data_IF_477407547077
#
_entry.id   IF_477407547077
#
_cell.length_a   1.000
_cell.length_b   1.000
_cell.length_c   1.000
_cell.angle_alpha   90.00
_cell.angle_beta   90.00
_cell.angle_gamma   90.00
#
_symmetry.space_group_name_H-M   'P 1'
#
loop_
_entity.id
_entity.type
_entity.pdbx_description
1 polymer ?
#
# COMPACT_ATOMS: atom_id res chain seq x y z
N UNK A 1 -0.12 -9.42 17.66
CA UNK A 1 -0.99 -8.40 18.54
C UNK A 1 -0.17 -8.28 19.59
N UNK A 2 0.30 -6.98 19.29
CA UNK A 2 1.14 -6.05 20.11
C UNK A 2 0.12 -5.06 20.84
N UNK A 3 -0.91 -4.75 19.91
CA UNK A 3 -2.03 -3.69 21.33
C UNK A 3 -2.98 -4.71 21.76
N UNK A 4 -2.84 -4.21 23.27
CA UNK A 4 -4.21 -4.95 24.17
C UNK A 4 -4.78 -4.19 24.54
N UNK A 5 -4.87 -2.68 24.12
CA UNK A 5 -5.53 -1.40 24.74
C UNK A 5 -6.12 -1.17 23.79
N UNK A 6 -7.66 -1.30 24.03
CA UNK A 6 -9.04 -0.38 22.83
C UNK A 6 -8.09 1.40 22.56
N UNK A 7 -8.08 1.72 21.18
CA UNK A 7 -7.87 2.84 21.24
C UNK A 7 -9.51 3.33 20.23
N UNK A 8 -9.55 4.57 20.69
CA UNK A 8 -10.83 5.63 20.59
C UNK A 8 -10.18 6.73 19.82
N UNK A 9 -10.75 7.24 19.12
CA UNK A 9 -10.07 8.98 18.38
C UNK A 9 -11.02 9.05 16.53
N UNK A 10 -11.40 10.26 16.60
CA UNK A 10 -12.08 10.74 15.99
C UNK A 10 -11.44 11.99 15.83
N UNK A 11 -10.35 11.96 14.46
CA UNK A 11 -9.00 12.96 14.13
C UNK A 11 -8.87 12.52 12.95
N UNK A 12 -7.79 13.89 12.72
CA UNK A 12 -6.74 13.57 11.60
C UNK A 12 -5.93 12.29 12.06
N UNK A 13 -5.14 11.28 10.51
CA UNK A 13 -4.36 10.27 10.69
C UNK A 13 -3.20 10.68 9.68
N UNK A 14 -2.32 10.63 10.16
CA UNK A 14 -1.08 11.62 9.25
C UNK A 14 -0.06 9.65 9.40
N UNK A 15 0.64 9.63 8.44
CA UNK A 15 1.23 8.05 8.41
C UNK A 15 2.50 8.74 7.40
N UNK A 16 3.99 9.01 8.27
CA UNK A 16 4.84 8.55 7.34
C UNK A 16 5.77 7.51 7.63
N UNK A 17 5.63 7.04 6.13
CA UNK A 17 6.71 5.71 5.77
C UNK A 17 7.77 6.29 4.89
N UNK A 18 8.93 5.57 5.99
CA UNK A 18 10.50 5.91 5.01
C UNK A 18 10.73 4.66 4.27
N UNK A 19 11.39 4.67 3.30
CA UNK A 19 11.62 3.78 2.66
C UNK A 19 11.05 2.81 2.26
N UNK A 20 9.23 2.81 2.16
CA UNK A 20 8.60 1.93 1.53
C UNK A 20 9.02 0.95 0.37
N UNK A 21 9.54 -0.39 0.56
CA UNK A 21 9.85 -1.09 -0.71
C UNK A 21 8.80 -1.95 -0.70
N UNK A 22 8.16 -1.70 -1.97
CA UNK A 22 6.42 -2.86 -2.45
C UNK A 22 7.24 -4.05 -3.92
N UNK A 23 7.13 -4.73 -3.90
CA UNK A 23 7.36 -5.70 -4.90
C UNK A 23 5.89 -6.19 -5.24
N UNK A 24 5.72 -5.64 -7.24
CA UNK A 24 4.80 -6.36 -7.64
C UNK A 24 4.84 -7.76 -8.34
N UNK A 25 4.25 -8.48 -8.56
CA UNK A 25 4.38 -9.70 -9.49
C UNK A 25 2.87 -10.03 -10.51
N UNK A 26 2.78 -9.47 -11.43
CA UNK A 26 1.93 -9.93 -12.59
C UNK A 26 1.94 -10.50 -13.50
N UNK A 27 1.85 -11.64 -13.66
CA UNK A 27 1.78 -13.03 -14.94
C UNK A 27 1.06 -12.08 -15.72
N UNK A 28 1.58 -12.57 -17.06
CA UNK A 28 0.79 -11.69 -18.18
C UNK A 28 0.56 -12.98 -19.17
N UNK A 29 -0.11 -12.53 -20.19
CA UNK A 29 -0.16 -13.26 -21.83
C UNK A 29 -0.27 -12.19 -22.90
N UNK A 30 0.50 -12.47 -23.89
CA UNK A 30 0.52 -11.88 -25.33
C UNK A 30 -0.56 -12.15 -25.55
N UNK A 31 -1.57 -11.27 -26.28
CA UNK A 31 -2.84 -11.51 -27.17
C UNK A 31 -3.37 -10.53 -28.13
N UNK A 32 -4.02 -11.18 -28.84
CA UNK A 32 -4.22 -10.26 -29.98
C UNK A 32 -5.54 -9.50 -29.89
N UNK A 33 -5.25 -7.91 -29.60
CA UNK A 33 -6.09 -7.14 -29.79
C UNK A 33 -7.33 -7.03 -30.72
N UNK A 34 -8.24 -6.29 -30.85
CA UNK A 34 -9.65 -6.19 -31.90
C UNK A 34 -8.87 -6.25 -33.32
N UNK A 35 -7.40 -5.16 -33.54
CA UNK A 35 -7.20 -4.85 -34.60
C UNK A 35 -5.97 -5.48 -34.86
N UNK A 36 -6.00 -6.96 -34.58
CA UNK A 36 -4.81 -8.38 -34.83
C UNK A 36 -3.58 -7.74 -33.90
N UNK A 37 -3.14 -6.34 -33.28
CA UNK A 37 -1.80 -6.63 -32.68
C UNK A 37 -1.82 -7.63 -31.58
N UNK A 38 -0.21 -7.54 -31.45
CA UNK A 38 0.14 -8.18 -30.14
C UNK A 38 -0.24 -7.17 -28.59
N UNK A 39 -0.80 -7.26 -27.31
CA UNK A 39 -0.94 -6.57 -26.51
C UNK A 39 -0.56 -7.61 -25.49
N UNK A 40 -0.52 -6.67 -23.86
CA UNK A 40 -0.17 -7.36 -22.86
C UNK A 40 -1.49 -7.50 -22.25
N UNK A 41 -1.76 -8.92 -22.00
CA UNK A 41 -2.79 -9.40 -21.14
C UNK A 41 -2.82 -9.40 -19.73
N UNK A 42 -2.11 -8.64 -18.29
CA UNK A 42 -2.55 -8.72 -17.36
C UNK A 42 -3.72 -9.56 -16.62
N UNK A 43 -3.23 -10.98 -15.79
CA UNK A 43 -4.22 -11.83 -15.42
C UNK A 43 -4.40 -11.82 -14.29
N UNK A 44 -3.05 -11.41 -13.19
CA UNK A 44 -3.74 -11.27 -11.64
C UNK A 44 -2.23 -9.99 -11.65
N UNK A 45 -2.04 -10.31 -10.23
CA UNK A 45 -1.55 -9.40 -9.05
C UNK A 45 -1.22 -10.08 -7.80
N UNK A 46 -0.18 -10.17 -7.33
CA UNK A 46 0.70 -10.31 -6.10
C UNK A 46 1.20 -9.41 -5.64
N UNK A 47 1.04 -8.72 -4.51
CA UNK A 47 2.29 -7.76 -3.93
C UNK A 47 2.50 -8.59 -2.33
N UNK A 48 3.97 -8.21 -2.22
CA UNK A 48 4.87 -7.81 -0.94
C UNK A 48 5.07 -6.71 -0.89
N UNK A 49 5.14 -5.60 0.45
CA UNK A 49 5.72 -4.74 1.09
C UNK A 49 6.79 -5.05 1.99
N UNK A 50 7.90 -4.34 2.52
CA UNK A 50 8.69 -4.03 3.31
C UNK A 50 9.06 -2.54 3.99
N UNK A 51 8.63 -2.41 4.91
CA UNK A 51 9.17 -1.51 5.78
C UNK A 51 10.47 -1.31 6.30
N UNK A 52 11.02 -0.79 5.37
CA UNK A 52 12.57 -1.02 5.50
C UNK A 52 13.37 0.23 6.64
N UNK A 53 13.07 0.97 6.94
CA UNK A 53 13.44 1.39 8.09
C UNK A 53 12.59 2.50 9.20
N UNK A 54 11.50 3.06 8.79
CA UNK A 54 10.79 3.56 9.88
C UNK A 54 9.35 3.95 9.41
N UNK A 55 8.30 4.02 9.91
CA UNK A 55 6.98 4.53 10.26
C UNK A 55 6.77 5.50 11.59
N UNK A 56 6.47 7.10 11.37
CA UNK A 56 5.59 7.81 12.41
C UNK A 56 4.31 7.59 12.03
N UNK A 57 3.54 7.69 13.36
CA UNK A 57 2.35 7.54 13.09
C UNK A 57 2.03 8.92 14.05
N UNK A 58 0.84 9.81 13.51
CA UNK A 58 0.38 10.88 13.98
C UNK A 58 -1.07 11.02 14.13
N UNK A 59 -1.93 10.84 14.96
CA UNK A 59 -3.06 10.93 15.30
C UNK A 59 -3.64 11.80 16.40
N UNK A 60 -4.57 12.40 16.02
CA UNK A 60 -5.31 13.58 16.63
C UNK A 60 -6.71 13.16 17.38
N UNK A 61 -6.86 13.39 18.31
CA UNK A 61 -8.30 13.37 19.45
C UNK A 61 -8.54 12.28 19.40
N UNK A 62 -7.79 11.59 20.39
CA UNK A 62 -7.01 10.23 20.91
C UNK A 62 -7.95 10.38 22.22
N UNK A 63 -8.91 9.03 22.52
CA UNK A 63 -8.91 9.31 23.66
C UNK A 63 -10.36 10.93 24.37
N UNK A 64 -10.61 11.42 23.47
CA UNK A 64 -11.70 12.31 23.50
C UNK A 64 -10.80 13.51 23.82
N UNK A 65 -9.59 13.67 23.31
CA UNK A 65 -8.59 14.30 23.54
C UNK A 65 -7.69 15.01 24.86
N UNK A 66 -7.92 13.33 25.52
CA UNK A 66 -6.70 13.51 26.60
C UNK A 66 -5.77 13.40 26.29
N UNK A 67 -4.71 14.62 26.26
CA UNK A 67 -2.91 14.63 25.57
C UNK A 67 -2.43 13.62 26.27
N UNK A 68 -2.67 13.33 27.50
CA UNK A 68 -1.70 12.41 28.14
C UNK A 68 -1.81 10.81 27.94
N UNK A 69 -2.76 10.00 27.41
CA UNK A 69 -3.00 9.30 26.99
C UNK A 69 -2.83 9.20 25.45
N UNK A 70 -3.32 10.22 24.97
CA UNK A 70 -3.37 10.60 23.60
C UNK A 70 -1.48 10.39 23.22
N UNK A 71 -0.54 11.14 24.22
CA UNK A 71 1.25 11.30 24.11
C UNK A 71 1.70 9.98 24.46
N UNK A 72 1.15 9.26 25.64
CA UNK A 72 1.66 7.76 25.91
C UNK A 72 1.23 6.49 24.61
N UNK A 73 0.20 6.69 24.15
CA UNK A 73 -0.34 5.91 22.99
C UNK A 73 0.89 6.00 21.50
N UNK A 74 0.79 7.45 21.15
CA UNK A 74 1.60 7.67 19.96
C UNK A 74 3.37 7.41 20.08
N UNK A 75 3.70 7.61 21.96
CA UNK A 75 4.55 7.37 21.78
C UNK A 75 5.15 5.37 21.51
N UNK A 76 4.36 4.86 22.29
CA UNK A 76 3.95 2.97 22.01
C UNK A 76 4.08 2.86 20.37
N UNK A 77 3.30 3.84 19.57
CA UNK A 77 3.02 3.63 18.18
C UNK A 77 4.05 3.55 17.64
N UNK A 78 4.70 4.50 17.69
CA UNK A 78 6.04 5.46 17.22
C UNK A 78 7.49 4.46 17.56
N UNK A 79 7.56 3.93 18.76
CA UNK A 79 8.70 3.67 19.37
C UNK A 79 8.43 1.90 18.47
N UNK A 80 7.03 1.15 18.86
CA UNK A 80 7.01 0.19 18.15
C UNK A 80 6.51 0.20 16.46
N UNK A 81 6.91 0.87 15.71
CA UNK A 81 6.19 0.90 14.39
C UNK A 81 6.44 -0.27 13.92
N UNK A 82 7.21 -0.84 13.82
CA UNK A 82 7.30 -2.13 12.87
C UNK A 82 6.38 -3.13 12.93
N UNK A 83 6.21 -3.53 14.28
CA UNK A 83 4.93 -4.11 14.48
C UNK A 83 3.87 -3.89 14.19
N UNK A 84 3.79 -2.25 14.65
CA UNK A 84 2.67 -2.00 14.08
C UNK A 84 2.12 -2.14 13.11
N UNK A 85 3.02 -1.34 12.05
CA UNK A 85 3.18 -2.05 10.94
C UNK A 85 2.84 -3.42 9.74
N UNK A 86 3.35 -4.07 10.73
CA UNK A 86 2.89 -5.08 10.26
C UNK A 86 2.02 -6.00 10.58
N UNK A 87 1.21 -5.56 11.45
CA UNK A 87 0.09 -5.88 11.73
C UNK A 87 -1.41 -5.04 11.26
N UNK A 88 -0.91 -3.77 10.68
CA UNK A 88 -2.08 -2.75 10.50
C UNK A 88 -1.50 -2.13 8.88
N UNK A 89 -0.46 -2.43 8.81
CA UNK A 89 0.01 -1.71 7.39
C UNK A 89 -1.01 -2.53 5.77
N UNK A 90 -1.40 -3.75 6.17
CA UNK A 90 -2.02 -4.44 4.66
C UNK A 90 -3.04 -3.67 4.23
N UNK A 91 -3.80 -3.52 5.32
CA UNK A 91 -5.33 -2.34 4.48
C UNK A 91 -4.89 -0.78 4.26
N UNK A 92 -3.64 -0.49 4.20
CA UNK A 92 -3.47 1.02 3.81
C UNK A 92 -3.03 0.95 2.53
N UNK A 93 -2.33 -0.52 1.93
CA UNK A 93 -1.65 -0.27 0.65
C UNK A 93 -2.57 -1.44 -0.49
N UNK A 94 -3.90 -2.59 0.38
CA UNK A 94 -4.26 -2.70 -0.51
C UNK A 94 -5.15 -2.51 -1.83
N UNK A 95 -5.77 -0.91 -1.07
CA UNK A 95 -6.36 0.04 -1.84
C UNK A 95 -5.32 0.85 -3.36
N UNK A 96 -4.34 1.41 -2.85
CA UNK A 96 -3.53 1.81 -3.60
C UNK A 96 -3.08 0.62 -4.72
N UNK A 97 -2.59 -0.19 -3.97
CA UNK A 97 -2.05 -1.05 -4.96
C UNK A 97 -3.11 -1.63 -6.04
N UNK A 98 -4.53 -2.42 -5.77
CA UNK A 98 -4.95 -2.36 -6.87
C UNK A 98 -4.96 -1.29 -7.87
N UNK A 99 -5.27 0.05 -7.54
CA UNK A 99 -5.28 0.99 -8.56
C UNK A 99 -4.73 0.71 -9.18
N UNK A 100 -3.46 0.81 -8.41
CA UNK A 100 -2.31 1.21 -9.99
C UNK A 100 -1.89 -0.08 -10.47
N UNK A 101 -2.45 -1.49 -10.09
CA UNK A 101 -2.36 -2.60 -11.23
C UNK A 101 -3.53 -2.54 -12.25
N UNK A 102 -4.57 -1.43 -12.07
CA UNK A 102 -5.71 -1.70 -12.65
C UNK A 102 -5.12 -0.26 -13.67
N UNK A 103 -4.76 0.49 -13.54
CA UNK A 103 -3.94 1.27 -14.26
C UNK A 103 -2.80 0.96 -15.08
N UNK A 104 -1.61 0.09 -14.51
CA UNK A 104 -0.80 -0.56 -15.79
C UNK A 104 -1.60 -1.75 -16.36
N UNK A 105 -2.76 -2.41 -16.12
CA UNK A 105 -3.18 -3.07 -16.82
C UNK A 105 -3.97 -2.89 -17.87
N UNK A 106 -4.71 -1.78 -17.81
CA UNK A 106 -5.61 -0.61 -18.71
C UNK A 106 -4.37 -0.13 -19.80
N UNK A 107 -3.23 0.66 -19.41
CA UNK A 107 -2.24 0.96 -20.17
C UNK A 107 -1.66 -0.09 -21.27
N UNK A 108 -1.27 -1.43 -20.65
CA UNK A 108 -0.66 -2.46 -21.34
C UNK A 108 -1.33 -3.01 -22.45
N UNK A 109 -2.71 -2.86 -22.29
CA UNK A 109 -3.93 -3.83 -22.81
C UNK A 109 -4.23 -2.70 -24.32
N UNK A 110 -4.26 -0.81 -23.56
CA UNK A 110 -4.41 -0.21 -24.90
C UNK A 110 -3.22 -0.22 -25.75
N UNK A 111 -1.89 -0.49 -25.82
CA UNK A 111 -0.82 -0.25 -26.44
C UNK A 111 -0.45 -1.55 -26.83
N UNK A 112 -0.04 -1.61 -28.43
CA UNK A 112 0.38 -2.71 -29.23
C UNK A 112 2.12 -2.49 -28.41
N UNK A 113 2.70 -4.20 -28.62
CA UNK A 113 3.43 -4.52 -28.13
C UNK A 113 4.84 -3.88 -28.33
N UNK A 114 5.19 -3.56 -29.78
CA UNK A 114 5.86 -3.30 -30.61
C UNK A 114 5.94 -1.60 -30.20
N UNK A 115 5.04 -1.22 -29.82
CA UNK A 115 5.29 0.68 -29.64
C UNK A 115 5.88 0.78 -28.04
N UNK A 116 5.60 -0.32 -27.28
CA UNK A 116 6.19 0.61 -26.13
C UNK A 116 7.84 -0.61 -25.03
N UNK A 117 7.84 -1.96 -26.24
CA UNK A 117 9.15 -2.73 -25.79
C UNK A 117 9.82 -3.07 -26.83
N UNK A 118 11.26 -2.73 -26.78
CA UNK A 118 12.16 -3.28 -28.01
C UNK A 118 12.03 -4.51 -27.95
N UNK A 119 11.32 -5.19 -29.10
CA UNK A 119 11.55 -6.52 -29.36
C UNK A 119 12.48 -6.93 -30.31
#
# INVERSE_FOLDING_TARGET
MLLILPISGDGDVTIKIKNLGVTLTMPYDIVKNEQGKDVIELKSYKYTYENNENTHFKLTNLFNGNKQLSDAMLTFMNENWKAISQEFGNPMLDKPVQKIYNAIKTYLRSQPLEEIAVV
#
